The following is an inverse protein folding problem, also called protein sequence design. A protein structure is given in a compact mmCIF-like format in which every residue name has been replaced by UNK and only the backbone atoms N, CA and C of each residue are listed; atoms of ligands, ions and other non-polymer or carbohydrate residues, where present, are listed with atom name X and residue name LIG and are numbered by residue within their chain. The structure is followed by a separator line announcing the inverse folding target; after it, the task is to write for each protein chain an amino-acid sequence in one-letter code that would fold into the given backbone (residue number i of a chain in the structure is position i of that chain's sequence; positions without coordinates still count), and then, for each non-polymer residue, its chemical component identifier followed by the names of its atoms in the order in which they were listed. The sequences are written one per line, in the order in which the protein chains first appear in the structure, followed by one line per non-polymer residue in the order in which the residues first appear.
data_IF_085269505192
#
_entry.id   IF_085269505192
#
_cell.length_a   1.000
_cell.length_b   1.000
_cell.length_c   1.000
_cell.angle_alpha   90.00
_cell.angle_beta   90.00
_cell.angle_gamma   90.00
#
_symmetry.space_group_name_H-M   'P 1'
#
loop_
_entity.id
_entity.type
_entity.pdbx_description
1 polymer ?
#
# COMPACT_ATOMS: atom_id res chain seq x y z
N UNK A 1 1.34 -20.10 19.49
CA UNK A 1 2.05 -19.25 18.24
C UNK A 1 2.34 -19.45 17.59
N UNK A 2 2.23 -18.57 15.85
CA UNK A 2 2.03 -19.21 14.82
C UNK A 2 3.47 -17.99 14.07
N UNK A 3 4.51 -19.20 13.36
CA UNK A 3 5.40 -18.48 12.57
C UNK A 3 5.01 -18.30 11.16
N UNK A 4 5.02 -17.50 10.35
CA UNK A 4 4.47 -16.62 9.01
C UNK A 4 5.34 -16.35 8.28
N UNK A 5 6.00 -17.06 7.12
CA UNK A 5 7.26 -16.53 5.84
C UNK A 5 6.60 -15.27 5.06
N UNK A 6 7.35 -14.44 4.89
CA UNK A 6 7.31 -13.14 4.37
C UNK A 6 7.73 -13.90 2.97
N UNK A 7 6.53 -14.16 1.88
CA UNK A 7 7.44 -14.79 0.79
C UNK A 7 6.99 -13.79 -0.32
N UNK A 8 6.03 -13.09 -0.29
CA UNK A 8 5.50 -11.81 -1.31
C UNK A 8 5.51 -12.06 -2.85
N UNK A 9 5.05 -13.25 -3.30
CA UNK A 9 4.78 -13.42 -4.21
C UNK A 9 3.63 -13.13 -4.80
N UNK A 10 2.32 -12.25 -4.15
CA UNK A 10 0.98 -12.03 -4.84
C UNK A 10 1.11 -10.22 -4.50
N UNK A 11 0.55 -9.74 -5.23
CA UNK A 11 -0.04 -8.41 -4.52
C UNK A 11 -0.19 -8.70 -3.62
N UNK A 12 -0.99 -9.09 -2.97
CA UNK A 12 -1.68 -8.81 -1.58
C UNK A 12 -2.14 -10.20 -0.86
N UNK A 13 -1.39 -10.52 0.52
CA UNK A 13 -1.41 -11.84 1.09
C UNK A 13 -1.81 -11.33 2.56
N UNK A 14 -3.12 -11.56 2.80
CA UNK A 14 -3.78 -11.81 4.34
C UNK A 14 -2.89 -12.49 5.36
N UNK A 15 -2.01 -11.96 6.11
CA UNK A 15 -1.55 -12.72 7.26
C UNK A 15 -1.72 -12.68 8.70
N UNK A 16 -2.86 -11.90 8.87
CA UNK A 16 -3.45 -11.86 10.24
C UNK A 16 -4.82 -10.80 10.02
N UNK A 17 -5.75 -11.61 10.42
CA UNK A 17 -7.17 -11.21 10.57
C UNK A 17 -7.63 -11.16 12.20
N UNK A 18 -8.73 -10.12 12.97
CA UNK A 18 -8.42 -10.23 14.35
C UNK A 18 -9.79 -9.08 14.10
N UNK A 19 -11.31 -9.36 14.44
CA UNK A 19 -11.80 -8.14 15.05
C UNK A 19 -12.15 -7.51 13.38
N UNK A 20 -12.18 -6.58 13.08
CA UNK A 20 -12.30 -5.70 12.03
C UNK A 20 -11.13 -5.65 10.97
N UNK A 21 -9.77 -5.58 11.76
CA UNK A 21 -8.59 -5.40 11.21
C UNK A 21 -7.99 -6.80 10.59
N UNK A 22 -7.23 -6.17 9.51
CA UNK A 22 -6.32 -7.15 8.88
C UNK A 22 -4.94 -6.55 8.85
N UNK A 23 -4.13 -7.19 8.57
CA UNK A 23 -2.70 -7.13 8.27
C UNK A 23 -2.38 -8.22 7.49
N UNK A 24 -1.34 -7.46 6.41
CA UNK A 24 -1.09 -8.57 5.05
C UNK A 24 0.34 -7.73 4.76
N UNK A 25 0.77 -8.77 3.78
CA UNK A 25 1.85 -8.08 3.04
C UNK A 25 1.60 -7.60 1.64
N UNK A 26 1.89 -6.17 1.24
CA UNK A 26 1.70 -6.14 -0.23
C UNK A 26 2.86 -5.90 -0.63
N UNK A 27 3.01 -6.54 -2.16
CA UNK A 27 3.78 -6.16 -2.96
C UNK A 27 3.18 -4.93 -4.08
N UNK A 28 3.96 -3.67 -4.78
CA UNK A 28 3.65 -3.09 -5.76
C UNK A 28 3.71 -3.98 -7.38
N UNK A 29 3.05 -3.84 -7.56
CA UNK A 29 2.61 -4.40 -8.90
C UNK A 29 3.37 -3.70 -10.67
N UNK A 30 3.45 -2.32 -9.77
CA UNK A 30 4.26 -1.05 -10.72
C UNK A 30 5.68 -1.19 -10.11
N UNK A 31 5.90 -0.97 -11.36
CA UNK A 31 7.70 -1.28 -10.69
C UNK A 31 8.65 0.72 -10.40
N UNK A 32 7.46 1.65 -11.72
CA UNK A 32 7.96 2.70 -11.82
C UNK A 32 7.05 3.90 -11.62
N UNK A 33 6.76 4.82 -11.36
CA UNK A 33 5.80 6.17 -11.44
C UNK A 33 4.96 5.65 -12.63
N UNK A 34 5.64 5.75 -13.58
CA UNK A 34 5.01 5.98 -14.93
C UNK A 34 3.61 5.13 -15.12
N UNK A 35 3.94 3.99 -14.65
CA UNK A 35 2.96 2.32 -14.87
C UNK A 35 1.83 2.87 -13.78
N UNK A 36 1.73 3.53 -12.81
CA UNK A 36 0.82 3.72 -12.02
C UNK A 36 -0.50 4.57 -13.18
N UNK A 37 -1.58 4.17 -13.02
CA UNK A 37 -2.52 4.66 -13.81
C UNK A 37 -4.18 5.30 -12.79
N UNK A 38 -3.91 4.55 -11.56
CA UNK A 38 -5.48 4.77 -10.98
C UNK A 38 -4.97 4.95 -9.49
N UNK A 39 -5.28 6.05 -9.21
CA UNK A 39 -5.54 5.98 -7.56
C UNK A 39 -6.59 5.16 -6.99
N UNK A 40 -6.51 4.53 -5.68
CA UNK A 40 -7.63 4.21 -4.98
C UNK A 40 -7.45 5.28 -3.65
N UNK A 41 -8.49 4.83 -3.29
CA UNK A 41 -8.92 5.79 -1.95
C UNK A 41 -9.99 5.11 -0.92
N UNK A 42 -9.48 4.47 0.25
CA UNK A 42 -10.53 3.68 1.49
C UNK A 42 -11.71 4.68 2.03
N UNK A 43 -12.32 4.05 2.47
CA UNK A 43 -13.41 4.78 3.22
C UNK A 43 -12.38 5.07 4.95
N UNK A 44 -11.48 4.15 5.09
CA UNK A 44 -10.53 4.40 6.53
C UNK A 44 -9.82 4.51 6.40
N UNK A 45 -8.28 4.88 7.44
CA UNK A 45 -7.10 4.60 7.27
C UNK A 45 -6.37 3.46 7.16
N UNK A 46 -5.25 3.41 6.03
CA UNK A 46 -4.56 2.60 6.09
C UNK A 46 -3.31 2.64 6.30
N UNK A 47 -2.37 1.95 6.89
CA UNK A 47 -0.91 2.02 7.82
C UNK A 47 0.13 1.17 6.76
N UNK A 48 1.12 1.80 6.00
CA UNK A 48 2.26 1.04 5.12
C UNK A 48 3.07 1.17 6.14
N UNK A 49 4.25 0.16 6.30
CA UNK A 49 5.57 0.03 6.62
C UNK A 49 6.43 -1.27 6.06
N UNK A 50 7.55 -0.20 5.70
CA UNK A 50 8.51 -1.19 4.85
C UNK A 50 9.43 -2.34 5.49
N UNK A 51 8.76 -3.77 5.04
CA UNK A 51 9.50 -4.89 5.28
C UNK A 51 10.78 -4.80 4.73
N UNK A 52 10.98 -4.90 3.79
CA UNK A 52 12.24 -5.23 2.53
C UNK A 52 11.93 -4.50 1.26
N UNK A 53 13.14 -4.38 0.96
CA UNK A 53 13.50 -3.57 -1.05
C UNK A 53 13.34 -2.19 -0.52
N UNK A 54 12.96 -1.50 -1.94
CA UNK A 54 11.99 -0.06 -1.85
C UNK A 54 11.26 0.08 -2.60
N UNK A 55 10.11 0.82 -1.68
CA UNK A 55 8.91 1.20 -1.94
C UNK A 55 8.30 2.96 -1.89
N UNK A 56 7.57 3.22 -3.21
CA UNK A 56 7.28 4.51 -2.58
C UNK A 56 5.86 4.67 -3.03
N UNK A 57 5.04 5.38 -2.17
CA UNK A 57 4.15 5.53 -1.73
C UNK A 57 3.25 7.09 -2.87
N UNK A 58 2.75 6.82 -3.87
CA UNK A 58 1.92 7.76 -3.99
C UNK A 58 0.34 8.61 -3.33
N UNK A 59 0.57 9.80 -2.81
CA UNK A 59 -0.28 10.44 -2.00
C UNK A 59 -1.14 11.35 -2.08
N UNK A 60 -2.53 11.38 -2.48
CA UNK A 60 -2.94 12.94 -2.46
C UNK A 60 -3.44 13.06 -4.02
N UNK A 61 -4.28 14.08 -4.32
CA UNK A 61 -4.59 14.03 -5.93
C UNK A 61 -3.92 13.97 -7.04
N UNK A 62 -2.40 14.60 -6.51
CA UNK A 62 -1.28 15.17 -7.78
C UNK A 62 -0.45 13.99 -7.49
N UNK A 63 -0.29 12.83 -6.79
CA UNK A 63 0.16 11.92 -6.72
C UNK A 63 1.55 12.20 -6.21
N UNK A 64 1.51 12.69 -4.93
CA UNK A 64 2.96 12.80 -4.27
C UNK A 64 3.88 12.13 -3.57
N UNK A 65 5.13 11.81 -4.23
CA UNK A 65 5.93 10.61 -3.69
C UNK A 65 6.19 10.78 -2.47
N UNK A 66 6.45 9.84 -1.59
CA UNK A 66 6.35 9.43 -0.39
C UNK A 66 7.05 7.66 -0.13
N UNK A 67 8.53 8.17 -0.33
CA UNK A 67 9.35 7.21 0.34
C UNK A 67 9.41 6.25 1.36
N UNK A 68 8.83 4.86 1.51
CA UNK A 68 8.91 4.13 2.43
C UNK A 68 10.13 3.67 2.98
N UNK A 69 10.08 3.65 4.36
CA UNK A 69 11.33 3.42 5.14
C UNK A 69 11.35 2.47 6.66
N UNK A 70 12.16 1.92 6.81
CA UNK A 70 12.33 1.29 7.76
C UNK A 70 12.19 1.76 9.06
N UNK A 71 12.45 2.86 9.59
CA UNK A 71 12.67 3.45 10.41
C UNK A 71 10.90 4.51 11.04
N UNK A 72 9.75 4.78 9.64
CA UNK A 72 8.93 5.60 10.01
C UNK A 72 8.16 4.47 9.05
N UNK A 73 6.75 4.57 9.97
CA UNK A 73 5.32 3.60 9.10
C UNK A 73 4.35 5.27 8.61
N UNK A 74 4.05 5.03 7.85
CA UNK A 74 3.41 5.93 6.90
C UNK A 74 1.43 5.72 7.03
N UNK A 75 0.65 6.79 7.49
CA UNK A 75 -0.83 6.43 7.24
C UNK A 75 -1.63 7.02 6.28
N UNK A 76 -2.17 6.86 5.31
CA UNK A 76 -2.96 7.46 4.52
C UNK A 76 -4.49 7.28 4.67
N UNK A 77 -4.93 8.30 4.39
CA UNK A 77 -6.44 8.54 4.69
C UNK A 77 -7.11 9.30 3.31
N UNK A 78 -5.93 9.21 2.09
CA UNK A 78 -6.63 9.68 0.65
C UNK A 78 -6.12 9.30 -0.11
N UNK A 79 -6.14 9.49 -1.48
CA UNK A 79 -6.05 8.98 -2.35
C UNK A 79 -4.79 8.25 -2.65
N UNK A 80 -4.38 6.99 -3.01
CA UNK A 80 -2.95 6.57 -3.14
C UNK A 80 -3.03 5.02 -3.64
N UNK A 81 -1.69 4.98 -4.39
CA UNK A 81 -1.26 3.83 -4.79
C UNK A 81 0.43 3.45 -4.54
N UNK A 82 1.09 2.44 -5.21
CA UNK A 82 2.37 2.47 -4.74
C UNK A 82 2.98 1.86 -5.97
N UNK A 83 4.31 1.89 -6.20
CA UNK A 83 5.34 1.21 -6.95
C UNK A 83 6.45 1.27 -6.21
N UNK A 84 7.54 0.00 -6.88
CA UNK A 84 9.03 -0.74 -6.78
C UNK A 84 8.71 -1.87 -6.29
N UNK A 85 9.91 -2.19 -6.11
CA UNK A 85 10.14 -4.05 -5.36
C UNK A 85 10.74 -3.86 -4.50
N UNK A 86 9.36 -4.22 -3.43
CA UNK A 86 9.62 -4.30 -2.27
C UNK A 86 8.39 -5.28 -1.50
N UNK A 87 8.18 -5.37 -0.39
CA UNK A 87 7.28 -5.96 0.71
C UNK A 87 7.22 -4.82 1.75
N UNK A 88 5.72 -4.85 2.08
CA UNK A 88 5.09 -3.57 3.06
C UNK A 88 3.91 -4.11 3.76
N UNK A 89 4.43 -4.88 5.16
CA UNK A 89 3.28 -4.79 5.91
C UNK A 89 2.25 -3.45 6.13
N UNK A 90 0.82 -3.74 5.79
CA UNK A 90 -0.21 -3.01 5.18
C UNK A 90 -1.01 -3.72 6.61
N UNK A 91 -1.77 -2.23 7.36
CA UNK A 91 -2.83 -2.77 8.38
C UNK A 91 -4.10 -1.66 8.30
N UNK A 92 -5.09 -2.46 7.82
CA UNK A 92 -6.28 -1.86 7.10
C UNK A 92 -7.63 -2.51 7.64
N UNK A 93 -8.16 -1.77 7.71
CA UNK A 93 -10.13 -2.42 8.07
C UNK A 93 -10.25 -3.96 7.43
N UNK A 94 -10.88 -4.99 8.09
CA UNK A 94 -11.77 -5.75 6.92
C UNK A 94 -12.83 -4.65 6.90
N UNK A 95 -13.29 -5.28 4.86
CA UNK A 95 -14.72 -4.25 4.58
C UNK A 95 -14.58 -3.42 3.63
N UNK A 96 -13.27 -2.76 3.91
CA UNK A 96 -13.39 -1.54 3.60
C UNK A 96 -13.65 -1.25 2.02
N UNK A 97 -14.59 -0.12 1.88
CA UNK A 97 -15.25 0.64 0.54
C UNK A 97 -14.42 1.34 -0.28
N UNK A 98 -13.50 0.76 -1.70
CA UNK A 98 -12.74 1.40 -2.51
C UNK A 98 -13.08 2.08 -3.53
N UNK A 99 -12.78 3.46 -3.70
CA UNK A 99 -12.95 4.08 -4.76
C UNK A 99 -12.04 4.41 -5.86
N UNK A 100 -12.13 4.47 -7.02
CA UNK A 100 -10.82 4.39 -8.16
C UNK A 100 -11.06 5.78 -9.05
N UNK A 101 -9.77 6.19 -8.99
CA UNK A 101 -9.57 7.23 -10.33
C UNK A 101 -8.55 7.08 -10.81
N UNK A 102 -8.51 7.59 -12.32
CA UNK A 102 -7.40 8.16 -12.92
C UNK A 102 -6.36 8.60 -12.12
N UNK A 103 -5.22 8.61 -12.08
CA UNK A 103 -4.22 9.53 -11.70
C UNK A 103 -3.34 11.02 -12.85
N UNK A 104 -4.02 11.46 -12.62
CA UNK A 104 -4.06 12.89 -13.65
C UNK A 104 -2.73 13.07 -13.85
N UNK A 105 -2.28 13.49 -15.15
CA UNK A 105 -0.87 13.58 -15.36
C UNK A 105 -0.61 15.28 -15.17
N UNK A 106 0.47 15.60 -14.94
CA UNK A 106 0.62 17.20 -14.98
C UNK A 106 1.01 17.00 -16.13
N UNK A 107 0.10 17.78 -17.03
CA UNK A 107 0.52 18.74 -18.32
C UNK A 107 1.87 19.76 -17.92
#
# INVERSE_FOLDING_TARGET
MRELKLKGKKRWEVLFREGNWLAGLYCPEHESREEVQVLEKHDFPELFYLVDGKVTLLVGEKGKEVGLTRDRAVVVEDWHNAYGKGKVLVVEREGVKTEFRPLRKTS
#
